data_IF_945781370129
#
_entry.id   IF_945781370129
#
_cell.length_a   1.000
_cell.length_b   1.000
_cell.length_c   1.000
_cell.angle_alpha   90.00
_cell.angle_beta   90.00
_cell.angle_gamma   90.00
#
_symmetry.space_group_name_H-M   'P 1'
#
loop_
_entity.id
_entity.type
_entity.pdbx_description
1 polymer ?
#
# COMPACT_ATOMS: atom_id res chain seq x y z
N UNK A 1 -3.10 19.59 -2.03
CA UNK A 1 -3.04 18.00 -2.20
C UNK A 1 -2.47 17.83 -0.83
N UNK A 2 -4.07 17.97 0.51
CA UNK A 2 -3.60 17.71 1.55
C UNK A 2 -3.44 15.88 1.80
N UNK A 3 -2.72 15.03 1.13
CA UNK A 3 -2.62 13.62 1.11
C UNK A 3 -2.49 13.48 2.96
N UNK A 4 -3.35 12.78 3.59
CA UNK A 4 -3.30 12.44 4.68
C UNK A 4 -2.35 11.49 4.63
N UNK A 5 -0.84 11.66 4.90
CA UNK A 5 -0.24 10.61 5.80
C UNK A 5 -0.82 9.40 6.40
N UNK A 6 -0.31 8.07 6.51
CA UNK A 6 -1.21 6.74 6.90
C UNK A 6 -0.48 7.17 8.09
N UNK A 7 0.31 7.61 8.34
CA UNK A 7 1.40 8.06 9.70
C UNK A 7 0.41 9.04 10.40
N UNK A 8 0.09 9.79 9.81
CA UNK A 8 -1.22 11.09 10.75
C UNK A 8 -2.41 10.28 11.22
N UNK A 9 -2.75 9.66 10.41
CA UNK A 9 -3.88 8.59 11.23
C UNK A 9 -3.68 7.93 11.96
N UNK A 10 -2.23 6.90 11.84
CA UNK A 10 -2.32 5.75 13.36
C UNK A 10 -1.75 6.84 14.26
N UNK A 11 -1.07 8.00 14.03
CA UNK A 11 -0.95 8.93 15.78
C UNK A 11 -2.22 9.51 15.97
N UNK A 12 -3.34 9.62 15.50
CA UNK A 12 -4.31 10.16 15.71
C UNK A 12 -5.11 9.03 16.59
N UNK A 13 -4.86 7.72 16.20
CA UNK A 13 -5.87 6.27 16.44
C UNK A 13 -4.99 6.35 17.87
N UNK A 14 -3.39 5.85 17.58
CA UNK A 14 -2.43 5.81 18.82
C UNK A 14 -2.82 7.01 19.92
N UNK A 15 -3.42 8.29 20.17
CA UNK A 15 -3.02 8.90 20.87
C UNK A 15 -4.80 9.05 21.70
N UNK A 16 -5.35 7.51 21.59
CA UNK A 16 -6.62 7.09 21.96
C UNK A 16 -8.11 7.52 21.43
N UNK A 17 -7.89 8.24 20.33
CA UNK A 17 -9.17 8.28 19.46
C UNK A 17 -9.91 7.01 19.03
N UNK A 18 -11.26 7.05 19.58
CA UNK A 18 -11.92 5.98 19.06
C UNK A 18 -12.78 5.92 17.57
N UNK A 19 -11.87 5.28 16.47
CA UNK A 19 -12.18 5.56 15.57
C UNK A 19 -11.05 4.09 14.88
N UNK A 20 -11.77 3.64 13.74
CA UNK A 20 -11.06 2.57 12.26
C UNK A 20 -10.72 3.76 11.13
N UNK A 21 -9.80 2.92 10.80
CA UNK A 21 -9.18 3.28 9.29
C UNK A 21 -8.68 1.82 8.64
N UNK A 22 -9.30 2.46 7.27
CA UNK A 22 -9.09 1.35 6.22
C UNK A 22 -7.03 1.80 5.95
N UNK A 23 -6.59 1.00 6.06
CA UNK A 23 -4.48 1.07 5.54
C UNK A 23 -4.35 0.38 4.57
N UNK A 24 -3.48 0.45 3.75
CA UNK A 24 -2.56 -0.23 2.96
C UNK A 24 -2.00 -1.46 3.97
N UNK A 25 -1.77 -2.47 4.11
CA UNK A 25 -0.60 -3.58 4.90
C UNK A 25 0.43 -2.90 4.54
N UNK A 26 1.02 -2.26 3.70
CA UNK A 26 2.68 -1.54 3.95
C UNK A 26 2.80 -0.37 4.62
N UNK A 27 1.74 -0.03 4.90
CA UNK A 27 1.91 1.42 5.81
C UNK A 27 1.74 1.16 7.34
N UNK A 28 1.27 -0.07 7.72
CA UNK A 28 0.95 -0.38 9.15
C UNK A 28 1.83 -1.35 9.62
N UNK A 29 2.87 -0.99 10.66
CA UNK A 29 3.31 -1.93 11.54
C UNK A 29 2.91 -2.32 12.81
N UNK A 30 1.75 -3.34 12.99
CA UNK A 30 1.03 -3.99 14.02
C UNK A 30 2.26 -4.01 15.30
N UNK A 31 3.65 -4.46 15.33
CA UNK A 31 4.84 -4.47 16.37
C UNK A 31 4.56 -3.09 17.22
N UNK A 32 4.69 -2.16 16.10
CA UNK A 32 4.46 -0.55 17.11
C UNK A 32 3.66 -0.02 17.48
N UNK A 33 2.54 -0.41 17.23
CA UNK A 33 1.13 0.36 17.86
C UNK A 33 1.03 -0.25 19.53
N UNK A 34 0.62 0.30 20.23
CA UNK A 34 -0.27 0.25 21.55
C UNK A 34 -0.98 0.50 22.09
N UNK A 35 -2.15 1.29 21.47
CA UNK A 35 -3.30 1.29 21.97
C UNK A 35 -4.35 1.09 20.96
N UNK A 36 -3.57 0.65 19.28
CA UNK A 36 -4.17 0.01 18.35
C UNK A 36 -4.57 -1.59 17.97
N UNK A 37 -5.26 -2.09 17.91
CA UNK A 37 -5.07 -3.57 16.75
C UNK A 37 -5.13 -3.29 15.80
N UNK A 38 -4.49 -4.23 14.57
CA UNK A 38 -4.49 -4.20 13.29
C UNK A 38 -5.23 -5.68 12.89
N UNK A 39 -6.47 -5.57 12.18
CA UNK A 39 -7.44 -6.60 11.39
C UNK A 39 -7.03 -6.80 10.00
N UNK A 40 -6.73 -8.26 9.69
CA UNK A 40 -6.71 -8.29 8.39
C UNK A 40 -8.26 -8.28 7.95
N UNK A 41 -8.32 -7.36 6.39
CA UNK A 41 -9.47 -7.75 5.55
C UNK A 41 -9.46 -8.62 4.54
N UNK A 42 -10.16 -10.05 4.85
CA UNK A 42 -10.67 -10.89 3.89
C UNK A 42 -11.87 -10.61 2.91
N UNK A 43 -11.19 -10.67 1.70
CA UNK A 43 -10.14 -11.02 0.80
C UNK A 43 -9.73 -9.69 1.21
N UNK A 44 -8.28 -9.56 0.64
CA UNK A 44 -6.96 -8.80 0.69
C UNK A 44 -7.04 -8.04 -0.67
N UNK A 45 -8.07 -7.13 -1.65
CA UNK A 45 -7.80 -6.53 -2.72
C UNK A 45 -6.31 -6.23 -2.77
N UNK A 46 -5.68 -6.75 -3.92
CA UNK A 46 -4.43 -6.19 -4.42
C UNK A 46 -4.70 -4.57 -5.39
N UNK A 47 -4.91 -3.52 -3.97
CA UNK A 47 -4.97 -2.33 -5.04
C UNK A 47 -3.63 -1.48 -5.31
N UNK A 48 -2.90 -1.80 -6.34
CA UNK A 48 -1.57 -0.83 -6.50
C UNK A 48 -1.51 -1.38 -7.87
N UNK A 49 -1.81 0.09 -8.82
CA UNK A 49 -1.52 0.31 -10.13
C UNK A 49 -0.53 1.09 -10.27
N UNK A 50 0.47 0.83 -10.53
CA UNK A 50 1.89 1.36 -11.12
C UNK A 50 1.49 2.03 -12.39
N UNK A 51 1.23 3.48 -12.39
CA UNK A 51 1.15 4.05 -13.38
C UNK A 51 2.68 4.72 -14.28
N UNK A 52 2.91 4.63 -15.48
CA UNK A 52 4.16 4.94 -16.02
C UNK A 52 3.38 6.46 -17.29
N UNK A 53 3.90 7.53 -17.04
CA UNK A 53 3.76 8.65 -18.66
C UNK A 53 4.75 8.10 -19.18
N UNK A 54 4.49 7.46 -20.43
CA UNK A 54 6.01 7.42 -21.70
C UNK A 54 5.23 8.59 -22.32
N UNK A 55 6.13 9.46 -23.33
CA UNK A 55 6.64 10.07 -24.82
C UNK A 55 6.30 9.27 -25.45
N UNK A 56 5.47 9.88 -26.81
CA UNK A 56 5.34 9.13 -27.79
C UNK A 56 6.76 8.56 -28.60
N UNK A 57 7.54 9.56 -28.34
CA UNK A 57 8.50 9.62 -29.40
C UNK A 57 9.80 8.82 -28.40
N UNK A 58 9.16 8.25 -27.30
CA UNK A 58 10.53 7.46 -26.22
C UNK A 58 10.50 5.86 -26.70
N UNK A 59 11.85 5.14 -27.22
CA UNK A 59 11.79 3.99 -27.44
C UNK A 59 11.04 2.87 -26.07
N UNK A 60 10.85 1.85 -26.33
CA UNK A 60 10.44 0.77 -25.53
C UNK A 60 11.85 1.01 -24.32
N UNK A 61 11.18 0.36 -22.83
CA UNK A 61 12.08 0.48 -22.10
C UNK A 61 12.01 -0.74 -21.51
N UNK A 62 12.36 -2.02 -21.61
CA UNK A 62 12.30 -3.35 -21.25
C UNK A 62 12.73 -3.50 -20.10
N UNK A 63 13.51 -2.84 -19.62
CA UNK A 63 13.78 -2.73 -18.13
C UNK A 63 12.93 -2.91 -16.95
N UNK A 64 12.08 -1.80 -17.67
CA UNK A 64 10.96 -1.10 -16.56
C UNK A 64 9.35 -2.28 -16.67
N UNK A 65 9.66 -2.84 -18.03
CA UNK A 65 8.47 -3.80 -17.83
C UNK A 65 9.15 -4.93 -17.73
N UNK A 66 10.21 -5.30 -17.06
CA UNK A 66 10.71 -6.62 -16.44
C UNK A 66 10.64 -6.15 -15.27
N UNK A 67 10.69 -5.01 -14.59
CA UNK A 67 10.84 -4.63 -13.06
C UNK A 67 9.11 -4.73 -12.49
N UNK A 68 8.24 -4.49 -13.75
CA UNK A 68 7.16 -4.69 -13.35
C UNK A 68 6.23 -6.18 -13.58
N UNK A 69 7.10 -6.73 -14.41
CA UNK A 69 6.48 -8.12 -14.42
C UNK A 69 7.09 -8.79 -13.03
N UNK A 70 8.25 -8.87 -12.73
CA UNK A 70 8.65 -9.37 -11.37
C UNK A 70 7.81 -8.62 -10.16
N UNK A 71 7.75 -7.41 -10.21
CA UNK A 71 7.20 -7.24 -8.74
C UNK A 71 5.68 -7.21 -8.89
N UNK A 72 4.94 -7.05 -9.84
CA UNK A 72 3.40 -7.76 -10.07
C UNK A 72 2.95 -9.61 -9.02
N UNK A 73 4.79 -10.13 -9.02
CA UNK A 73 4.09 -11.59 -9.22
C UNK A 73 4.07 -11.50 -7.59
N UNK A 74 4.11 -10.72 -6.41
CA UNK A 74 4.63 -10.64 -5.64
C UNK A 74 2.54 -10.16 -4.58
N UNK A 75 1.24 -10.77 -5.09
CA UNK A 75 0.59 -11.24 -5.05
C UNK A 75 -0.24 -12.86 -5.19
N UNK A 76 0.67 -13.98 -5.47
CA UNK A 76 0.37 -14.82 -5.54
C UNK A 76 -0.62 -15.40 -4.45
N UNK A 77 -1.93 -15.75 -4.60
CA UNK A 77 -2.73 -16.68 -3.50
C UNK A 77 -2.11 -17.73 -3.54
N UNK A 78 -1.77 -18.01 -1.67
CA UNK A 78 -1.31 -19.45 -1.20
C UNK A 78 -2.40 -20.18 -1.49
N UNK A 79 -2.48 -21.24 -2.19
CA UNK A 79 -3.16 -22.43 -2.52
C UNK A 79 -3.22 -23.29 -0.76
#
# INVERSE_FOLDING_TARGET
MHITQPKAIIDCLESGLEAVSLLPASEVDARRLEKCFVIPLAPSPDIFFPAMVKMSAMSEISEITDILRDGLIMGQPTA
#
